data_IF_591381085250
#
_entry.id   IF_591381085250
#
_cell.length_a   1.000
_cell.length_b   1.000
_cell.length_c   1.000
_cell.angle_alpha   90.00
_cell.angle_beta   90.00
_cell.angle_gamma   90.00
#
_symmetry.space_group_name_H-M   'P 1'
#
loop_
_entity.id
_entity.type
_entity.pdbx_description
1 polymer ?
#
# COMPACT_ATOMS: atom_id res chain seq x y z
N UNK A 1 3.91 3.91 25.18
CA UNK A 1 3.72 2.94 26.00
C UNK A 1 4.82 2.62 26.70
N UNK A 2 5.10 2.33 27.92
CA UNK A 2 6.36 2.16 28.72
C UNK A 2 6.57 0.58 28.62
N UNK A 3 7.44 -0.42 28.34
CA UNK A 3 7.60 -1.74 28.50
C UNK A 3 7.95 -2.15 29.91
N UNK A 4 7.56 -3.52 30.36
CA UNK A 4 7.86 -3.82 31.48
C UNK A 4 8.91 -3.58 32.02
N UNK A 5 10.03 -3.06 31.46
CA UNK A 5 11.28 -2.91 31.62
C UNK A 5 11.95 -1.90 32.31
N UNK A 6 10.97 -0.35 31.48
CA UNK A 6 11.00 0.80 31.06
C UNK A 6 11.90 0.93 30.35
N UNK A 7 12.49 0.25 29.31
CA UNK A 7 13.17 0.82 27.69
C UNK A 7 11.92 0.66 27.12
N UNK A 8 12.15 1.77 25.97
CA UNK A 8 11.64 2.01 25.27
C UNK A 8 12.36 1.51 23.85
N UNK A 9 11.57 0.61 23.33
CA UNK A 9 12.36 -0.27 22.52
C UNK A 9 12.71 0.69 20.90
N UNK A 10 11.58 1.71 20.98
CA UNK A 10 12.26 2.90 19.65
C UNK A 10 13.88 3.14 20.08
N UNK A 11 14.60 3.29 21.17
CA UNK A 11 15.67 4.01 22.01
C UNK A 11 16.69 2.16 21.14
N UNK A 12 16.02 1.36 21.00
CA UNK A 12 16.95 0.19 20.89
C UNK A 12 16.64 0.36 18.87
N UNK A 13 15.42 0.52 18.76
CA UNK A 13 15.06 -0.03 17.26
C UNK A 13 14.60 1.49 16.73
N UNK A 14 15.37 2.61 16.81
CA UNK A 14 14.62 3.89 15.79
C UNK A 14 13.91 3.22 14.82
N UNK A 15 12.78 4.03 14.51
CA UNK A 15 11.53 3.81 13.57
C UNK A 15 12.21 4.43 12.72
N UNK A 16 12.60 6.13 12.61
CA UNK A 16 12.76 6.88 11.23
C UNK A 16 14.16 7.24 11.59
N UNK A 17 14.91 7.30 10.24
CA UNK A 17 16.41 8.07 9.71
C UNK A 17 15.62 9.22 10.48
N UNK A 18 16.56 9.91 11.14
CA UNK A 18 16.58 11.16 11.69
C UNK A 18 17.80 11.63 10.73
N UNK A 19 18.64 11.09 10.11
CA UNK A 19 19.53 11.79 9.50
C UNK A 19 19.33 11.91 7.87
N UNK A 20 18.68 11.21 7.56
CA UNK A 20 18.49 10.92 5.94
C UNK A 20 16.75 11.61 5.65
N UNK A 21 16.77 12.48 4.82
CA UNK A 21 15.56 13.69 4.97
C UNK A 21 15.32 12.97 3.48
N UNK A 22 14.22 12.32 2.95
CA UNK A 22 13.98 12.21 1.33
C UNK A 22 13.30 13.70 0.64
N UNK A 23 13.99 13.56 -0.37
CA UNK A 23 12.99 14.69 -0.92
C UNK A 23 11.56 14.69 -1.59
N UNK A 24 10.85 16.32 -1.40
CA UNK A 24 9.64 16.23 -1.10
C UNK A 24 8.90 16.20 -2.75
N UNK A 25 9.87 16.44 -3.76
CA UNK A 25 9.23 17.23 -5.00
C UNK A 25 10.16 15.96 -5.99
N UNK A 26 10.75 15.00 -5.58
CA UNK A 26 11.45 13.98 -6.72
C UNK A 26 10.93 12.66 -6.53
N UNK A 27 11.47 11.96 -7.02
CA UNK A 27 10.99 10.67 -7.39
C UNK A 27 11.12 10.41 -5.59
N UNK A 28 10.45 8.85 -5.24
CA UNK A 28 10.15 8.66 -3.89
C UNK A 28 11.16 7.55 -3.68
N UNK A 29 12.21 7.11 -2.56
CA UNK A 29 12.86 6.36 -2.30
C UNK A 29 12.34 5.34 -1.35
N UNK A 30 12.59 3.99 -1.46
CA UNK A 30 12.66 3.06 -0.76
C UNK A 30 12.49 3.27 0.53
N UNK A 31 11.79 2.66 1.79
CA UNK A 31 11.49 3.13 3.08
C UNK A 31 11.12 4.61 3.27
N UNK A 32 10.88 5.68 2.16
CA UNK A 32 10.14 6.89 2.19
C UNK A 32 8.93 6.82 2.70
N UNK A 33 8.34 7.34 3.83
CA UNK A 33 6.67 7.80 3.85
C UNK A 33 6.15 8.71 2.65
N UNK A 34 5.38 8.28 2.41
CA UNK A 34 4.21 9.03 0.98
C UNK A 34 2.69 8.93 1.23
N UNK A 35 1.76 10.13 1.15
CA UNK A 35 0.82 9.85 1.48
C UNK A 35 -0.09 9.93 -0.29
N UNK A 36 -0.65 8.84 0.00
CA UNK A 36 -1.37 8.36 -1.63
C UNK A 36 -2.35 7.95 -1.61
N UNK A 37 -3.58 7.79 -2.94
CA UNK A 37 -4.77 7.46 -3.17
C UNK A 37 -4.88 5.42 -3.10
N UNK A 38 -5.11 4.39 -1.81
CA UNK A 38 -4.96 3.44 -1.70
C UNK A 38 -6.23 2.89 -2.14
N UNK A 39 -6.77 2.24 -2.79
CA UNK A 39 -7.60 1.62 -3.44
C UNK A 39 -8.09 0.44 -1.90
N UNK A 40 -9.33 0.88 -2.11
CA UNK A 40 -10.24 0.06 -1.37
C UNK A 40 -10.46 -1.10 -2.16
N UNK A 41 -9.98 -2.67 -1.89
CA UNK A 41 -10.95 -3.60 -2.73
C UNK A 41 -11.58 -4.45 -2.01
N UNK A 42 -12.94 -4.11 -2.07
CA UNK A 42 -13.94 -4.62 -1.43
C UNK A 42 -14.20 -5.86 -2.04
N UNK A 43 -15.04 -7.05 -0.90
CA UNK A 43 -15.67 -8.13 -1.62
C UNK A 43 -17.25 -8.16 -1.03
N UNK A 44 -17.65 -8.05 -2.11
CA UNK A 44 -17.63 -8.45 -3.58
C UNK A 44 -17.02 -7.71 -4.13
N UNK A 45 -16.05 -7.22 -5.78
CA UNK A 45 -16.07 -6.53 -6.27
C UNK A 45 -17.21 -6.01 -7.20
N UNK A 46 -17.20 -4.24 -7.07
CA UNK A 46 -18.04 -3.59 -7.83
C UNK A 46 -17.43 -3.29 -9.34
N UNK A 47 -18.65 -3.05 -10.19
CA UNK A 47 -18.52 -2.83 -11.56
C UNK A 47 -19.11 -1.47 -12.10
N UNK A 48 -19.03 0.06 -12.69
CA UNK A 48 -19.85 0.78 -13.16
C UNK A 48 -20.03 0.52 -14.91
N UNK A 49 -21.10 -0.78 -15.05
CA UNK A 49 -22.00 -0.61 -16.33
C UNK A 49 -22.46 0.36 -17.10
N UNK A 50 -21.50 1.13 -17.24
CA UNK A 50 -21.36 2.07 -18.22
C UNK A 50 -22.01 1.74 -19.80
N UNK A 51 -23.06 2.56 -19.60
CA UNK A 51 -23.63 2.74 -21.32
C UNK A 51 -24.07 4.22 -21.79
N UNK A 52 -23.79 4.13 -23.10
CA UNK A 52 -24.46 5.66 -23.66
C UNK A 52 -25.65 6.01 -23.15
N UNK A 53 -25.03 7.77 -22.94
CA UNK A 53 -26.73 8.16 -21.97
C UNK A 53 -28.05 8.25 -23.17
N UNK A 54 -27.36 8.63 -24.83
CA UNK A 54 -28.18 8.08 -25.85
C UNK A 54 -27.30 7.77 -27.26
N UNK A 55 -28.16 7.55 -28.02
CA UNK A 55 -27.94 6.72 -29.08
C UNK A 55 -27.09 7.11 -30.12
N UNK A 56 -27.09 8.97 -29.89
CA UNK A 56 -26.68 9.44 -31.23
C UNK A 56 -25.45 10.76 -30.29
N UNK A 57 -25.92 11.10 -29.43
CA UNK A 57 -24.17 11.89 -29.10
C UNK A 57 -23.36 10.42 -28.11
N UNK A 58 -21.77 10.77 -28.27
CA UNK A 58 -20.68 10.04 -27.76
C UNK A 58 -20.25 10.90 -26.72
N UNK A 59 -20.94 12.11 -26.11
CA UNK A 59 -20.49 12.70 -25.19
C UNK A 59 -20.66 11.93 -23.92
N UNK A 60 -21.86 11.29 -23.76
CA UNK A 60 -22.13 11.62 -22.09
C UNK A 60 -22.35 9.78 -21.70
N UNK A 61 -21.99 9.69 -20.89
CA UNK A 61 -22.20 7.92 -20.09
C UNK A 61 -23.28 7.94 -19.07
N UNK A 62 -23.73 7.35 -18.89
CA UNK A 62 -24.75 6.81 -18.30
C UNK A 62 -24.69 5.38 -17.67
N UNK A 63 -24.87 5.07 -15.81
CA UNK A 63 -24.70 3.43 -15.32
C UNK A 63 -25.19 2.99 -14.08
N UNK A 64 -25.15 2.15 -14.04
CA UNK A 64 -25.40 1.83 -12.47
C UNK A 64 -24.27 1.04 -11.82
N UNK A 65 -23.95 1.56 -10.65
CA UNK A 65 -22.92 0.18 -9.96
C UNK A 65 -23.78 -0.95 -9.33
N UNK A 66 -23.06 -1.88 -10.04
CA UNK A 66 -23.34 -3.16 -9.86
C UNK A 66 -22.33 -4.37 -9.09
N UNK A 67 -22.84 -5.29 -8.63
CA UNK A 67 -21.93 -5.97 -8.37
C UNK A 67 -21.59 -7.47 -9.51
N UNK A 68 -20.42 -7.59 -9.74
CA UNK A 68 -19.38 -8.24 -10.89
C UNK A 68 -20.35 -9.32 -10.82
N UNK A 69 -20.52 -9.64 -12.01
CA UNK A 69 -21.11 -10.91 -12.77
C UNK A 69 -20.00 -11.73 -13.33
N UNK A 70 -19.38 -12.42 -12.92
CA UNK A 70 -18.42 -13.50 -13.28
C UNK A 70 -18.73 -14.32 -14.81
N UNK A 71 -20.25 -14.47 -15.05
CA UNK A 71 -20.53 -14.82 -15.85
C UNK A 71 -20.56 -14.58 -17.52
N UNK A 72 -20.70 -12.84 -17.24
CA UNK A 72 -20.60 -12.29 -18.09
C UNK A 72 -20.21 -10.98 -17.91
N UNK A 73 -19.62 -10.04 -17.40
CA UNK A 73 -18.20 -9.08 -17.20
C UNK A 73 -17.41 -9.84 -17.72
N UNK A 74 -16.20 -9.06 -18.47
CA UNK A 74 -15.09 -8.93 -18.72
C UNK A 74 -15.27 -10.47 -20.18
N UNK A 75 -16.77 -9.97 -20.86
CA UNK A 75 -16.50 -10.76 -22.41
C UNK A 75 -17.26 -10.05 -23.52
N UNK A 76 -16.98 -10.46 -24.52
CA UNK A 76 -17.95 -9.70 -25.58
C UNK A 76 -19.27 -9.56 -25.31
N UNK A 77 -19.51 -8.34 -25.25
CA UNK A 77 -20.99 -7.98 -25.09
C UNK A 77 -21.38 -7.34 -26.22
N UNK A 78 -21.74 -8.45 -27.47
CA UNK A 78 -22.17 -7.89 -28.72
C UNK A 78 -23.34 -6.66 -29.05
N UNK A 79 -24.14 -6.82 -28.20
CA UNK A 79 -25.26 -5.85 -27.89
C UNK A 79 -24.50 -4.40 -26.99
N UNK A 80 -23.68 -4.17 -26.83
CA UNK A 80 -22.83 -2.55 -25.84
C UNK A 80 -22.16 -1.98 -27.08
N UNK A 81 -22.59 -0.86 -27.41
CA UNK A 81 -21.55 -0.20 -27.93
C UNK A 81 -20.57 0.16 -27.20
N UNK A 82 -19.16 0.86 -28.16
CA UNK A 82 -17.90 1.26 -27.67
C UNK A 82 -18.56 2.46 -26.84
N UNK A 83 -17.70 3.11 -25.37
CA UNK A 83 -17.48 3.80 -25.06
C UNK A 83 -16.22 4.72 -24.82
N UNK A 84 -15.80 5.25 -26.69
CA UNK A 84 -14.79 5.81 -26.97
C UNK A 84 -14.29 6.83 -25.55
N UNK A 85 -15.06 7.70 -25.23
CA UNK A 85 -14.89 8.67 -24.42
C UNK A 85 -14.23 8.58 -23.32
N UNK A 86 -14.43 7.65 -22.48
CA UNK A 86 -13.66 6.21 -21.39
C UNK A 86 -13.28 5.64 -21.72
N UNK A 87 -12.71 5.05 -22.80
CA UNK A 87 -11.91 3.92 -23.89
C UNK A 87 -12.54 2.97 -23.46
N UNK A 88 -13.53 2.72 -23.15
CA UNK A 88 -14.35 1.30 -23.04
C UNK A 88 -14.11 0.38 -24.13
N UNK A 89 -13.60 -0.54 -24.82
CA UNK A 89 -13.49 -1.61 -25.87
C UNK A 89 -14.54 -2.73 -25.27
N UNK A 90 -14.06 -3.85 -26.33
CA UNK A 90 -14.42 -4.86 -25.94
C UNK A 90 -13.80 -5.93 -24.92
N UNK A 91 -14.69 -6.28 -23.67
CA UNK A 91 -14.20 -7.47 -22.93
C UNK A 91 -13.39 -6.08 -21.64
N UNK A 92 -13.94 -4.83 -21.75
CA UNK A 92 -13.60 -4.12 -20.58
C UNK A 92 -14.38 -3.85 -19.53
N UNK A 93 -14.12 -3.37 -18.17
CA UNK A 93 -15.04 -3.00 -17.54
C UNK A 93 -14.73 -1.81 -16.60
N UNK A 94 -15.44 -0.55 -16.41
CA UNK A 94 -15.03 0.01 -15.02
C UNK A 94 -15.02 -0.38 -13.99
N UNK A 95 -14.12 -0.50 -13.09
CA UNK A 95 -14.18 -1.20 -11.28
C UNK A 95 -14.40 -0.13 -10.73
N UNK A 96 -15.13 -0.19 -9.64
CA UNK A 96 -16.06 1.29 -8.94
C UNK A 96 -14.89 0.71 -7.84
N UNK A 97 -14.51 0.92 -7.17
CA UNK A 97 -13.42 0.80 -6.15
C UNK A 97 -13.34 2.45 -5.56
N UNK A 98 -13.47 2.07 -4.05
CA UNK A 98 -13.63 3.05 -3.00
C UNK A 98 -12.13 3.34 -2.50
N UNK A 99 -11.64 4.21 -2.46
CA UNK A 99 -10.61 5.21 -2.26
C UNK A 99 -10.42 6.17 -1.16
N UNK A 100 -8.91 6.11 -0.55
CA UNK A 100 -8.67 7.09 0.33
C UNK A 100 -7.28 7.61 0.43
N UNK A 101 -6.82 8.92 0.73
CA UNK A 101 -5.80 9.14 1.32
C UNK A 101 -4.99 8.18 2.35
N UNK A 102 -4.19 7.69 1.99
CA UNK A 102 -3.55 7.27 3.48
C UNK A 102 -1.56 7.38 3.52
N UNK A 103 -1.46 7.51 4.32
CA UNK A 103 0.17 7.33 4.58
C UNK A 103 0.49 5.49 4.21
N UNK A 104 1.86 6.06 3.30
CA UNK A 104 1.92 4.24 3.00
C UNK A 104 3.48 4.39 2.97
N UNK A 105 3.93 3.24 3.39
CA UNK A 105 5.74 2.93 3.18
C UNK A 105 6.02 2.64 2.04
N UNK A 106 6.98 3.27 1.22
CA UNK A 106 7.47 2.46 -0.19
C UNK A 106 8.78 1.24 0.02
N UNK A 107 7.85 -0.10 -0.41
CA UNK A 107 8.57 -0.33 -0.40
C UNK A 107 10.19 -1.36 -1.14
N UNK A 108 9.45 -0.74 -2.31
CA UNK A 108 10.22 -0.94 -4.10
C UNK A 108 10.14 0.15 -4.85
N UNK A 109 10.64 -0.08 -5.98
CA UNK A 109 10.62 0.38 -7.08
C UNK A 109 10.90 -0.06 -8.15
N UNK A 110 9.99 -0.06 -9.32
CA UNK A 110 10.21 -0.81 -10.35
C UNK A 110 10.27 0.63 -11.27
N UNK A 111 12.01 0.56 -11.78
CA UNK A 111 12.52 1.42 -13.00
C UNK A 111 11.51 1.07 -14.12
N UNK A 112 10.82 2.34 -14.96
CA UNK A 112 10.60 2.09 -16.41
C UNK A 112 11.72 1.73 -17.22
N UNK A 113 11.21 1.02 -18.39
CA UNK A 113 12.05 0.53 -19.71
C UNK A 113 12.71 1.79 -20.44
N UNK A 114 13.86 2.32 -20.55
CA UNK A 114 14.61 3.62 -21.03
C UNK A 114 14.12 3.18 -22.47
N UNK A 115 14.03 4.41 -23.56
CA UNK A 115 13.50 4.43 -24.98
C UNK A 115 14.83 3.36 -25.64
N UNK A 116 16.18 3.41 -25.24
CA UNK A 116 17.11 2.81 -26.26
C UNK A 116 16.28 1.35 -25.92
N UNK A 117 15.79 1.03 -25.29
CA UNK A 117 15.55 -0.54 -25.26
C UNK A 117 14.06 -1.10 -25.51
N UNK A 118 13.52 -0.12 -25.80
CA UNK A 118 12.12 0.10 -26.91
C UNK A 118 12.68 -0.72 -28.02
N UNK A 119 11.36 -1.31 -28.82
CA UNK A 119 11.70 -1.80 -30.38
C UNK A 119 11.43 -0.37 -30.73
N UNK A 120 12.74 0.09 -32.30
CA UNK A 120 12.76 1.32 -32.56
C UNK A 120 11.40 1.41 -33.58
N UNK A 121 10.69 0.90 -33.96
CA UNK A 121 9.56 0.97 -34.84
C UNK A 121 8.09 1.52 -34.22
N UNK A 122 8.39 0.84 -33.16
CA UNK A 122 7.02 1.09 -31.40
C UNK A 122 7.10 1.53 -30.51
N UNK A 123 8.25 2.70 -30.66
CA UNK A 123 8.87 3.24 -29.43
C UNK A 123 7.72 4.44 -28.99
N UNK A 124 7.27 4.49 -30.13
CA UNK A 124 6.12 5.97 -29.12
C UNK A 124 4.77 5.31 -29.11
N UNK A 125 4.23 4.17 -29.50
CA UNK A 125 3.49 3.26 -28.91
C UNK A 125 3.88 2.81 -27.21
N UNK A 126 5.01 1.87 -27.09
CA UNK A 126 5.32 1.37 -25.76
C UNK A 126 5.90 2.59 -25.02
N UNK A 127 6.03 3.38 -24.72
CA UNK A 127 6.44 4.66 -24.54
C UNK A 127 5.53 5.18 -23.09
N UNK A 128 4.36 5.03 -23.38
CA UNK A 128 3.52 5.42 -22.26
C UNK A 128 3.23 4.05 -21.52
N UNK A 129 3.53 3.13 -21.91
CA UNK A 129 3.45 1.79 -20.71
C UNK A 129 3.94 1.53 -20.10
N UNK A 130 5.73 1.93 -20.60
CA UNK A 130 6.50 1.10 -20.34
C UNK A 130 7.55 2.10 -19.22
N UNK A 131 7.56 3.08 -19.61
CA UNK A 131 8.70 4.21 -19.53
C UNK A 131 8.47 4.60 -17.71
N UNK A 132 7.44 4.25 -17.34
CA UNK A 132 6.92 5.29 -15.81
C UNK A 132 7.10 4.14 -14.55
N UNK A 133 8.12 4.93 -13.78
CA UNK A 133 8.54 4.49 -12.42
C UNK A 133 7.17 4.04 -11.97
N UNK A 134 7.01 2.55 -11.50
CA UNK A 134 6.11 2.32 -10.34
C UNK A 134 6.53 2.06 -9.16
N UNK A 135 6.02 2.03 -7.98
CA UNK A 135 6.04 2.14 -6.50
C UNK A 135 4.92 1.18 -6.07
N UNK A 136 5.99 0.31 -5.59
CA UNK A 136 5.09 -0.89 -4.28
C UNK A 136 5.04 0.09 -3.33
N UNK A 137 4.10 0.20 -2.46
CA UNK A 137 3.33 1.13 -1.62
C UNK A 137 2.58 0.12 -0.44
N UNK A 138 3.15 -0.11 0.87
CA UNK A 138 1.70 -0.74 2.13
C UNK A 138 1.46 0.87 2.95
N UNK A 139 -0.17 0.34 2.49
CA UNK A 139 -0.73 1.28 3.62
C UNK A 139 -0.50 1.55 5.28
N UNK A 140 -0.61 2.34 5.65
CA UNK A 140 -0.27 2.70 7.44
C UNK A 140 -1.84 3.09 7.88
N UNK A 141 -2.68 1.85 8.61
CA UNK A 141 -3.42 2.42 9.47
C UNK A 141 -3.51 2.67 10.81
N UNK A 142 -4.16 3.94 11.36
CA UNK A 142 -3.91 4.74 12.37
C UNK A 142 -4.41 3.73 13.70
N UNK A 143 -3.99 3.18 14.80
CA UNK A 143 -4.18 2.44 15.89
C UNK A 143 -5.45 3.17 16.44
N UNK A 144 -6.43 2.58 16.84
CA UNK A 144 -7.22 2.88 17.69
C UNK A 144 -7.17 3.39 19.16
N UNK A 145 -7.67 4.42 19.78
CA UNK A 145 -7.72 5.16 20.36
C UNK A 145 -9.03 5.09 21.32
N UNK A 146 -8.97 5.55 22.86
CA UNK A 146 -10.51 5.68 23.75
C UNK A 146 -11.22 6.68 22.70
N UNK A 147 -10.68 7.59 22.32
CA UNK A 147 -11.22 8.82 21.26
C UNK A 147 -11.75 8.59 20.10
N UNK A 148 -10.87 7.58 19.42
CA UNK A 148 -11.54 7.35 17.89
C UNK A 148 -11.08 5.76 17.81
N UNK A 149 -12.38 5.51 17.27
CA UNK A 149 -12.54 3.48 17.30
C UNK A 149 -12.06 3.48 15.73
N UNK A 150 -11.18 2.26 15.93
CA UNK A 150 -10.65 1.86 14.01
C UNK A 150 -10.21 0.63 14.21
N UNK A 151 -9.96 0.18 13.10
CA UNK A 151 -9.86 -1.95 12.83
C UNK A 151 -8.96 -2.54 13.70
N UNK A 152 -7.76 -1.80 13.67
CA UNK A 152 -5.80 -1.47 14.47
C UNK A 152 -6.63 -1.40 15.86
N UNK A 153 -6.84 -2.71 16.42
CA UNK A 153 -6.71 -2.29 18.25
C UNK A 153 -5.35 -2.00 18.52
N UNK A 154 -5.22 -1.65 20.00
CA UNK A 154 -3.88 -1.72 20.67
C UNK A 154 -3.28 -2.88 20.84
N UNK A 155 -4.02 -3.97 21.26
CA UNK A 155 -3.00 -5.55 21.03
C UNK A 155 -2.99 -5.50 19.69
N UNK A 156 -3.13 -5.56 18.35
CA UNK A 156 -2.92 -5.86 17.54
C UNK A 156 -1.54 -4.80 17.12
N UNK A 157 -1.28 -3.95 17.65
CA UNK A 157 -0.31 -2.33 17.47
C UNK A 157 0.60 -3.51 18.58
N UNK A 158 0.50 -3.40 19.70
CA UNK A 158 1.58 -3.99 20.16
C UNK A 158 1.99 -5.41 20.12
N UNK A 159 1.41 -6.10 19.09
CA UNK A 159 1.66 -7.64 18.68
C UNK A 159 2.73 -7.27 17.39
N UNK A 160 2.29 -6.41 16.47
CA UNK A 160 3.34 -5.98 15.42
C UNK A 160 4.05 -5.14 15.63
N UNK A 161 4.55 -4.47 16.78
CA UNK A 161 5.29 -3.91 17.60
C UNK A 161 6.47 -5.35 17.75
N UNK A 162 6.17 -6.22 18.67
CA UNK A 162 6.95 -7.38 18.68
C UNK A 162 6.84 -8.57 17.47
N UNK A 163 7.05 -7.89 16.23
CA UNK A 163 7.00 -8.96 14.95
C UNK A 163 6.02 -10.00 14.92
N UNK A 164 5.24 -10.42 15.78
CA UNK A 164 4.45 -11.61 16.14
C UNK A 164 3.57 -12.05 14.62
N UNK A 165 3.25 -10.67 13.67
CA UNK A 165 2.33 -10.98 12.51
C UNK A 165 3.82 -10.72 11.69
N UNK A 166 4.00 -11.60 10.05
CA UNK A 166 5.32 -10.82 9.25
C UNK A 166 4.70 -9.78 8.17
N UNK A 167 3.32 -9.65 8.34
CA UNK A 167 2.37 -8.83 7.59
C UNK A 167 2.12 -7.01 7.82
N UNK A 168 2.34 -7.28 9.33
CA UNK A 168 2.37 -6.09 10.30
C UNK A 168 3.60 -5.46 10.96
N UNK A 169 3.93 -3.92 10.26
CA UNK A 169 4.65 -3.38 10.97
C UNK A 169 4.25 -1.96 11.85
N UNK A 170 4.80 -2.08 12.84
CA UNK A 170 4.40 -1.02 14.14
C UNK A 170 4.62 0.29 13.52
N UNK A 171 4.27 1.60 13.21
CA UNK A 171 4.93 2.83 12.86
C UNK A 171 4.69 4.12 14.26
N UNK A 172 4.99 4.65 15.16
CA UNK A 172 4.90 5.09 15.90
C UNK A 172 4.98 6.58 15.64
N UNK A 173 4.03 7.56 16.23
CA UNK A 173 3.74 9.12 15.79
C UNK A 173 4.89 9.31 15.39
N UNK A 174 5.10 10.44 14.06
CA UNK A 174 5.99 10.80 14.29
C UNK A 174 5.53 12.52 14.12
N UNK A 175 5.88 13.27 14.57
CA UNK A 175 6.28 14.94 14.33
C UNK A 175 5.30 15.64 13.32
N UNK A 176 3.94 15.23 13.12
CA UNK A 176 3.22 16.06 12.10
C UNK A 176 2.99 15.35 10.92
N UNK A 177 4.04 14.12 10.27
CA UNK A 177 3.66 13.26 9.15
C UNK A 177 2.76 11.75 9.34
N UNK A 178 2.90 11.48 10.73
CA UNK A 178 2.22 10.51 11.36
C UNK A 178 1.75 10.96 12.57
N UNK A 179 0.43 11.76 12.60
CA UNK A 179 -0.41 12.00 13.65
C UNK A 179 -0.56 11.14 14.71
N UNK A 180 -0.80 10.19 14.55
CA UNK A 180 -0.95 8.94 15.11
C UNK A 180 -0.01 7.71 14.89
N UNK A 181 -0.29 6.97 16.01
CA UNK A 181 0.53 5.39 15.92
C UNK A 181 -0.42 4.84 14.50
N UNK A 182 0.18 3.71 14.21
CA UNK A 182 -0.05 3.20 12.95
C UNK A 182 0.76 1.72 12.27
N UNK A 183 0.09 1.04 12.30
CA UNK A 183 -0.21 -0.30 11.56
C UNK A 183 0.11 -0.26 9.94
N UNK A 184 1.22 -0.53 9.50
CA UNK A 184 1.51 -0.94 7.88
C UNK A 184 1.22 -2.12 7.73
N UNK A 185 0.09 -2.68 6.56
CA UNK A 185 -0.09 -3.93 6.11
C UNK A 185 0.71 -3.59 5.09
N UNK A 186 1.56 -4.95 5.77
CA UNK A 186 2.65 -5.68 4.28
C UNK A 186 1.83 -6.30 2.87
N UNK A 187 0.65 -7.17 3.74
CA UNK A 187 -0.11 -8.25 2.75
C UNK A 187 -1.12 -7.32 1.94
N UNK A 188 -1.29 -5.75 1.97
CA UNK A 188 -1.93 -4.83 1.46
C UNK A 188 -1.47 -3.55 0.31
N UNK A 189 -0.24 -4.03 0.46
CA UNK A 189 0.60 -3.59 -0.45
C UNK A 189 0.29 -3.42 -1.96
N UNK A 190 0.63 -2.29 -2.62
CA UNK A 190 0.06 -2.36 -4.08
C UNK A 190 1.07 -1.33 -5.14
N UNK A 191 1.36 -1.79 -6.14
CA UNK A 191 1.97 -1.17 -7.26
C UNK A 191 0.97 0.22 -7.40
N UNK A 192 1.63 1.43 -7.87
CA UNK A 192 1.43 2.88 -8.07
C UNK A 192 2.15 3.27 -8.42
N UNK A 193 2.00 3.91 -9.45
CA UNK A 193 2.92 5.71 -10.13
C UNK A 193 2.85 6.70 -9.11
N UNK A 194 2.62 6.59 -7.97
CA UNK A 194 2.20 7.95 -6.99
C UNK A 194 1.52 9.07 -7.90
N UNK A 195 0.64 8.67 -8.41
CA UNK A 195 -0.20 10.18 -9.28
C UNK A 195 -0.83 10.87 -8.42
N UNK A 196 -1.15 12.56 -8.80
CA UNK A 196 -1.66 13.11 -7.84
C UNK A 196 -3.11 13.05 -7.50
N UNK A 197 -3.08 13.23 -5.98
CA UNK A 197 -2.82 13.72 -4.93
C UNK A 197 -1.50 13.46 -4.51
N UNK A 198 -0.71 12.91 -4.99
CA UNK A 198 0.50 12.45 -3.86
C UNK A 198 1.24 13.54 -3.01
N UNK A 199 1.69 13.39 -1.62
CA UNK A 199 2.07 13.99 -1.01
C UNK A 199 3.70 12.97 -0.86
N UNK A 200 4.92 13.42 -0.72
CA UNK A 200 6.09 12.48 -0.52
C UNK A 200 6.40 13.41 1.04
N UNK A 201 6.66 12.71 1.89
CA UNK A 201 7.48 13.10 3.16
C UNK A 201 8.44 13.35 3.33
N UNK A 202 9.34 14.21 4.10
CA UNK A 202 10.36 14.11 4.62
C UNK A 202 10.95 13.27 5.60
N UNK A 203 10.02 12.25 5.86
CA UNK A 203 10.16 11.18 6.42
C UNK A 203 10.75 9.76 5.60
N UNK A 204 11.54 8.95 6.52
CA UNK A 204 12.12 7.62 5.99
C UNK A 204 12.06 6.49 7.25
N UNK A 205 12.14 5.26 6.85
CA UNK A 205 12.52 4.08 8.03
C UNK A 205 14.13 4.27 8.36
N UNK A 206 14.15 3.93 9.05
CA UNK A 206 15.58 3.85 9.45
C UNK A 206 16.30 2.40 9.11
N UNK A 207 17.60 2.52 8.93
CA UNK A 207 18.23 0.80 8.24
C UNK A 207 18.24 -0.40 8.71
N UNK A 208 17.52 0.16 10.58
CA UNK A 208 17.46 -1.36 11.26
C UNK A 208 15.79 -1.71 10.13
N UNK A 209 14.88 -0.58 10.86
CA UNK A 209 13.44 -1.15 9.89
C UNK A 209 13.00 -1.13 8.63
N UNK A 210 14.17 -0.79 8.04
CA UNK A 210 13.95 -1.68 6.69
C UNK A 210 14.81 -2.76 6.28
N UNK A 211 15.70 -3.19 7.27
CA UNK A 211 15.89 -4.69 7.36
C UNK A 211 15.07 -5.34 8.00
N UNK A 212 14.46 -4.90 8.90
CA UNK A 212 13.06 -5.73 9.29
C UNK A 212 12.13 -6.27 8.71
N UNK A 213 11.66 -5.02 7.45
CA UNK A 213 10.64 -5.14 7.19
C UNK A 213 11.16 -5.96 5.58
N UNK A 214 12.17 -6.10 5.30
CA UNK A 214 12.90 -7.04 4.18
C UNK A 214 12.66 -8.30 4.89
N UNK A 215 12.84 -8.41 5.70
CA UNK A 215 12.88 -9.62 6.43
C UNK A 215 11.39 -10.59 6.41
N UNK A 216 10.12 -9.23 7.60
CA UNK A 216 8.76 -9.62 6.87
C UNK A 216 8.71 -10.13 5.88
N UNK A 217 9.08 -9.17 4.78
CA UNK A 217 8.10 -9.71 3.41
C UNK A 217 9.10 -11.02 2.55
N UNK A 218 10.56 -11.48 2.86
CA UNK A 218 11.03 -12.94 2.65
C UNK A 218 10.13 -13.56 3.66
N UNK A 219 9.98 -13.95 4.61
CA UNK A 219 8.61 -14.48 5.74
C UNK A 219 7.17 -14.39 4.70
N UNK A 220 6.82 -13.57 4.31
CA UNK A 220 5.60 -13.57 3.81
C UNK A 220 5.41 -14.36 2.36
N UNK A 221 6.70 -14.75 1.64
CA UNK A 221 7.12 -15.32 0.77
C UNK A 221 7.38 -17.24 0.37
N UNK A 222 7.46 -16.98 2.26
CA UNK A 222 7.75 -18.62 2.23
C UNK A 222 9.05 -18.46 2.20
N UNK A 223 9.81 -17.88 2.58
CA UNK A 223 11.78 -17.35 2.47
C UNK A 223 12.18 -17.64 3.97
N UNK A 224 13.19 -18.27 3.73
CA UNK A 224 14.12 -17.93 5.15
C UNK A 224 14.22 -16.72 5.43
N UNK A 225 14.57 -16.12 6.53
CA UNK A 225 14.72 -14.76 6.89
C UNK A 225 16.46 -14.83 7.32
N UNK A 226 17.09 -13.87 7.85
CA UNK A 226 18.05 -13.83 8.04
C UNK A 226 18.41 -14.06 9.48
N UNK A 227 19.51 -14.52 10.47
CA UNK A 227 19.21 -15.08 11.38
C UNK A 227 19.48 -13.91 12.77
N UNK A 228 20.04 -12.99 12.34
CA UNK A 228 20.07 -11.96 13.31
C UNK A 228 18.26 -11.20 13.07
N UNK A 229 17.28 -11.52 12.08
CA UNK A 229 15.61 -11.29 12.22
C UNK A 229 15.58 -12.25 13.17
N UNK A 230 15.88 -13.45 13.14
CA UNK A 230 15.15 -14.52 13.53
C UNK A 230 14.96 -14.66 15.42
N UNK A 231 16.85 -14.27 16.13
CA UNK A 231 17.09 -14.13 17.19
C UNK A 231 16.16 -12.43 17.67
N UNK A 232 16.10 -11.44 16.71
CA UNK A 232 15.52 -10.60 17.31
C UNK A 232 13.96 -10.57 17.23
N UNK A 233 13.42 -11.47 16.82
CA UNK A 233 12.04 -11.93 16.67
C UNK A 233 11.65 -12.66 18.04
N UNK A 234 12.51 -13.22 18.06
CA UNK A 234 12.54 -14.44 19.74
C UNK A 234 12.66 -13.59 20.47
N UNK A 235 13.74 -12.59 20.53
CA UNK A 235 13.94 -11.50 21.98
C UNK A 235 12.59 -10.65 22.39
N UNK A 236 11.95 -9.80 20.83
CA UNK A 236 10.90 -9.18 21.37
C UNK A 236 9.75 -9.58 21.85
N UNK A 237 9.45 -11.16 21.06
CA UNK A 237 8.27 -11.91 21.86
C UNK A 237 7.98 -11.93 23.15
N UNK A 238 8.90 -12.55 23.88
CA UNK A 238 9.30 -12.79 25.37
C UNK A 238 9.08 -11.31 26.08
N UNK A 239 9.17 -10.64 25.72
CA UNK A 239 8.87 -8.96 26.10
C UNK A 239 7.28 -7.93 25.56
N UNK A 240 6.45 -9.56 25.05
CA UNK A 240 5.32 -8.99 24.40
C UNK A 240 4.34 -9.23 25.86
N UNK A 241 3.65 -8.03 26.54
CA UNK A 241 3.08 -8.34 27.89
C UNK A 241 1.94 -9.16 27.55
N UNK A 242 1.48 -9.62 28.99
CA UNK A 242 0.45 -11.27 28.88
C UNK A 242 -0.36 -10.81 28.38
N UNK A 243 -1.05 -9.14 28.78
CA UNK A 243 -2.63 -9.13 28.26
C UNK A 243 -2.68 -8.80 26.84
N UNK A 244 -1.39 -8.93 26.12
CA UNK A 244 -1.69 -9.36 24.67
C UNK A 244 -0.90 -10.46 24.41
N UNK A 245 -0.78 -11.14 24.58
CA UNK A 245 -0.49 -12.95 24.29
C UNK A 245 -1.96 -13.30 23.51
N UNK A 246 -1.50 -14.37 22.84
CA UNK A 246 -2.35 -15.43 22.28
C UNK A 246 -2.90 -16.51 23.45
N UNK A 247 -4.22 -16.13 23.78
CA UNK A 247 -4.66 -17.35 25.06
C UNK A 247 -4.27 -18.77 24.47
N UNK A 248 -3.37 -19.42 25.31
CA UNK A 248 -3.26 -20.90 24.89
C UNK A 248 -4.39 -21.49 24.88
#
# INVERSE_FOLDING_TARGET
MGWGNGTDIHQVLPPYDLTHRPSTDGPAEVGQIVCTVVPEFGHPLMVFDAQRSDQIAHGSVSGAIRTLDHRCDYRPKPERLPVFKIGLGECEELLAIRSKMRPCVVLAIAEGIPDKHLPGTEVNIARPAFQRSSFLVAPAYSVSTHRDRRAIVPTIAARAECLMYPNLMLLPTSGGYLPHESVVRLDRAFWTTLPPPTELYQLSLSVERRAIMANQWRVMRGETPDADYVEMVELLREELAEAHRIPQ
#
